data_IF_289761864724
#
_entry.id   IF_289761864724
#
_cell.length_a   1.000
_cell.length_b   1.000
_cell.length_c   1.000
_cell.angle_alpha   90.00
_cell.angle_beta   90.00
_cell.angle_gamma   90.00
#
_symmetry.space_group_name_H-M   'P 1'
#
loop_
_entity.id
_entity.type
_entity.pdbx_description
1 polymer ?
#
# COMPACT_ATOMS: atom_id res chain seq x y z
N UNK A 1 0.75 -16.86 16.56
CA UNK A 1 0.04 -15.83 15.20
C UNK A 1 0.23 -14.63 15.38
N UNK A 2 0.76 -13.54 14.70
CA UNK A 2 0.73 -12.52 14.84
C UNK A 2 -0.62 -11.37 14.27
N UNK A 3 -0.93 -10.90 14.31
CA UNK A 3 -2.31 -10.27 13.77
C UNK A 3 -2.25 -8.72 13.65
N UNK A 4 -2.28 -8.07 12.38
CA UNK A 4 -2.09 -6.55 11.59
C UNK A 4 -3.68 -5.88 12.18
N UNK A 5 -3.84 -4.82 12.78
CA UNK A 5 -4.58 -4.10 12.43
C UNK A 5 -4.78 -3.01 11.59
N UNK A 6 -5.80 -3.00 10.72
CA UNK A 6 -6.00 -1.77 9.57
C UNK A 6 -6.39 -0.59 10.68
N UNK A 7 -5.25 0.55 10.74
CA UNK A 7 -5.71 1.37 11.87
C UNK A 7 -7.39 2.72 11.39
N UNK A 8 -7.20 2.62 10.32
CA UNK A 8 -8.37 3.68 9.48
C UNK A 8 -9.87 2.81 9.72
N UNK A 9 -9.59 1.26 9.39
CA UNK A 9 -11.15 0.58 9.43
C UNK A 9 -11.39 0.86 10.95
N UNK A 10 -10.76 0.60 12.08
CA UNK A 10 -10.64 0.08 13.22
C UNK A 10 -10.94 1.72 14.02
N UNK A 11 -10.06 2.54 14.11
CA UNK A 11 -9.63 3.77 14.73
C UNK A 11 -10.29 5.02 14.03
N UNK A 12 -11.19 4.87 13.03
CA UNK A 12 -11.72 6.23 11.76
C UNK A 12 -11.97 7.17 12.63
N UNK A 13 -11.94 8.17 12.46
CA UNK A 13 -12.18 9.35 13.01
C UNK A 13 -11.05 10.33 14.67
N UNK A 14 -10.11 9.24 14.21
CA UNK A 14 -9.35 10.00 15.34
C UNK A 14 -7.76 10.06 14.48
N UNK A 15 -7.07 11.38 15.27
CA UNK A 15 -5.28 10.60 14.50
C UNK A 15 -4.92 9.48 14.56
N UNK A 16 -4.21 9.26 13.65
CA UNK A 16 -3.65 7.75 13.20
C UNK A 16 -2.53 7.48 14.78
N UNK A 17 -1.88 8.35 14.54
CA UNK A 17 -0.88 8.17 15.64
C UNK A 17 -1.64 7.87 16.48
N UNK A 18 -2.44 8.67 17.56
CA UNK A 18 -3.66 7.95 18.56
C UNK A 18 -4.30 6.06 18.51
N UNK A 19 -4.74 6.07 16.99
CA UNK A 19 -5.13 4.55 16.71
C UNK A 19 -3.93 3.80 17.35
N UNK A 20 -2.43 4.25 16.36
CA UNK A 20 -1.22 2.64 17.03
C UNK A 20 -1.32 2.90 18.46
N UNK A 21 -1.58 4.17 19.23
CA UNK A 21 -1.09 3.91 20.82
C UNK A 21 -2.52 3.08 21.02
N UNK A 22 -3.46 3.20 20.73
CA UNK A 22 -4.57 2.45 21.31
C UNK A 22 -4.35 1.07 20.61
N UNK A 23 -4.14 0.55 19.79
CA UNK A 23 -4.02 -0.59 19.16
C UNK A 23 -2.96 -1.43 20.21
N UNK A 24 -2.24 -0.51 20.64
CA UNK A 24 -0.94 -1.21 21.34
C UNK A 24 -1.28 -1.58 22.47
N UNK A 25 -1.83 -0.50 23.37
CA UNK A 25 -2.85 -0.75 24.72
C UNK A 25 -3.58 -1.76 24.48
N UNK A 26 -4.69 -2.66 23.36
CA UNK A 26 -5.03 -3.50 22.99
C UNK A 26 -4.44 -5.22 22.84
N UNK A 27 -3.26 -5.02 23.18
CA UNK A 27 -2.12 -6.06 22.84
C UNK A 27 -1.71 -6.16 21.62
N UNK A 28 -1.90 -5.53 20.52
CA UNK A 28 -1.19 -5.59 19.13
C UNK A 28 0.10 -5.18 19.23
N UNK A 29 0.73 -5.49 17.93
CA UNK A 29 2.48 -5.20 18.05
C UNK A 29 2.34 -4.71 16.22
N UNK A 30 1.20 -4.82 15.26
CA UNK A 30 1.18 -4.51 14.20
C UNK A 30 -0.01 -4.01 13.29
N UNK A 31 0.25 -2.85 12.25
CA UNK A 31 -0.97 -1.79 11.62
C UNK A 31 -0.39 -2.14 10.36
N UNK A 32 -1.28 -1.72 9.98
CA UNK A 32 -1.13 -1.04 8.38
C UNK A 32 -2.30 -0.15 7.84
N UNK A 33 -1.80 0.17 6.97
CA UNK A 33 -2.64 1.87 6.53
C UNK A 33 -3.06 1.80 5.01
N UNK A 34 -3.73 2.12 4.18
CA UNK A 34 -4.34 2.31 2.85
C UNK A 34 -3.29 3.66 2.24
N UNK A 35 -4.17 4.59 2.58
CA UNK A 35 -3.42 6.34 2.18
C UNK A 35 -2.43 6.95 3.62
N UNK A 36 -1.27 6.96 2.67
CA UNK A 36 -0.07 7.45 3.28
C UNK A 36 0.20 8.86 3.06
N UNK A 37 -0.95 9.54 1.95
CA UNK A 37 -0.13 10.48 1.75
C UNK A 37 -0.69 11.50 2.56
N UNK A 38 -1.73 11.09 3.29
CA UNK A 38 -2.55 12.31 4.59
C UNK A 38 -1.81 12.08 6.07
N UNK A 39 -0.75 11.80 5.59
CA UNK A 39 -0.14 11.19 7.44
C UNK A 39 0.90 12.37 7.32
N UNK A 40 1.70 12.57 8.78
CA UNK A 40 2.78 12.58 8.95
C UNK A 40 3.71 11.75 9.07
N UNK A 41 4.70 11.26 8.27
CA UNK A 41 5.44 9.88 8.47
C UNK A 41 6.07 10.03 9.42
N UNK A 42 6.50 11.14 9.68
CA UNK A 42 7.71 11.16 10.88
C UNK A 42 7.21 10.89 11.85
N UNK A 43 5.85 11.42 12.21
CA UNK A 43 5.34 11.45 13.61
C UNK A 43 4.69 10.15 13.88
N UNK A 44 4.69 9.44 12.19
CA UNK A 44 3.65 8.02 12.47
C UNK A 44 5.16 7.27 13.23
N UNK A 45 6.71 7.38 12.28
CA UNK A 45 7.83 6.57 12.61
C UNK A 45 7.81 6.45 14.19
N UNK A 46 8.34 7.79 14.77
CA UNK A 46 8.41 7.98 15.95
C UNK A 46 6.98 7.15 16.79
N UNK A 47 6.32 7.23 16.66
CA UNK A 47 5.09 7.24 17.29
C UNK A 47 5.06 5.35 16.97
N UNK A 48 5.16 5.06 16.16
CA UNK A 48 6.06 3.15 15.73
C UNK A 48 7.48 2.91 16.96
N UNK A 49 7.80 3.73 17.01
CA UNK A 49 9.19 3.36 18.06
C UNK A 49 9.29 3.69 18.96
N UNK A 50 7.94 4.30 19.81
CA UNK A 50 7.79 4.54 21.11
C UNK A 50 7.19 3.64 21.55
N UNK A 51 6.13 2.97 20.89
CA UNK A 51 5.25 2.33 20.97
C UNK A 51 5.51 0.53 21.05
N UNK A 52 6.68 0.61 20.72
CA UNK A 52 7.01 -1.14 19.69
C UNK A 52 6.24 -2.05 18.75
N UNK A 53 5.19 -0.79 17.98
CA UNK A 53 4.02 -1.08 17.11
C UNK A 53 4.74 -1.29 15.81
N UNK A 54 4.88 -1.97 14.60
CA UNK A 54 5.08 -2.21 13.65
C UNK A 54 4.08 -1.88 12.33
N UNK A 55 4.43 -0.82 11.36
CA UNK A 55 3.71 -0.31 10.76
C UNK A 55 4.00 -1.38 9.52
N UNK A 56 3.07 -2.29 9.18
CA UNK A 56 3.19 -3.87 7.95
C UNK A 56 3.34 -3.42 6.75
N UNK A 57 2.49 -2.24 6.16
CA UNK A 57 2.14 -2.35 4.81
C UNK A 57 1.58 -1.24 4.90
N UNK A 58 1.52 -0.37 3.57
CA UNK A 58 0.83 0.48 2.94
C UNK A 58 0.79 0.64 1.38
N UNK A 59 -0.23 1.11 1.49
CA UNK A 59 -0.97 1.37 -0.71
C UNK A 59 -0.20 2.40 -0.86
N UNK A 60 0.41 1.44 -2.54
CA UNK A 60 0.70 2.02 -3.48
C UNK A 60 0.25 3.63 -3.69
N UNK A 61 0.89 4.76 -4.54
CA UNK A 61 -0.06 6.06 -4.48
C UNK A 61 -0.60 5.99 -5.92
N UNK A 62 -0.59 5.24 -6.61
CA UNK A 62 -1.22 4.83 -7.92
C UNK A 62 -1.61 3.08 -8.02
N UNK A 63 -2.63 2.99 -8.62
CA UNK A 63 -2.93 1.62 -8.96
C UNK A 63 -3.31 0.99 -10.73
N UNK A 64 -3.54 2.01 -11.59
CA UNK A 64 -3.56 1.14 -12.74
C UNK A 64 -2.44 1.47 -13.64
N UNK A 65 -2.61 0.11 -13.89
CA UNK A 65 -1.31 -1.21 -14.36
C UNK A 65 -2.18 -1.73 -15.93
N UNK A 66 -3.12 -1.96 -15.48
CA UNK A 66 -4.16 -2.40 -16.30
C UNK A 66 -4.37 -1.24 -18.07
N UNK A 67 -4.19 -0.55 -17.67
CA UNK A 67 -3.55 0.83 -18.61
C UNK A 67 -2.87 1.41 -18.88
N UNK A 68 -2.13 0.94 -20.46
CA UNK A 68 -0.73 1.31 -20.80
C UNK A 68 -0.48 2.65 -20.30
N UNK A 69 -1.81 3.73 -20.73
CA UNK A 69 -1.05 5.07 -20.54
C UNK A 69 -0.97 5.49 -18.87
N UNK A 70 -1.37 4.82 -18.31
CA UNK A 70 -0.85 4.65 -16.56
C UNK A 70 0.57 4.28 -16.48
N UNK A 71 1.08 3.63 -17.15
CA UNK A 71 2.36 3.22 -16.68
C UNK A 71 3.44 3.74 -16.03
N UNK A 72 3.75 4.68 -16.13
CA UNK A 72 4.81 5.91 -16.28
C UNK A 72 4.31 6.36 -14.95
N UNK A 73 3.51 7.36 -14.63
CA UNK A 73 2.34 7.30 -13.46
C UNK A 73 2.66 6.40 -12.59
N UNK A 74 2.43 5.24 -12.83
CA UNK A 74 2.22 4.10 -11.96
C UNK A 74 3.62 3.78 -10.83
N UNK A 75 4.33 3.66 -12.02
CA UNK A 75 6.16 3.50 -11.71
C UNK A 75 6.46 4.96 -10.67
N UNK A 76 6.18 5.91 -11.12
CA UNK A 76 6.71 7.22 -10.41
C UNK A 76 5.74 7.12 -8.61
N UNK A 77 4.50 6.92 -8.68
CA UNK A 77 3.87 6.48 -7.85
C UNK A 77 4.55 5.17 -6.81
N UNK A 78 5.12 4.65 -7.03
CA UNK A 78 5.92 3.29 -6.96
C UNK A 78 7.40 3.80 -6.29
N UNK A 79 7.74 4.61 -6.90
CA UNK A 79 9.19 4.99 -6.44
C UNK A 79 8.70 6.10 -4.64
N UNK A 80 7.61 6.75 -5.29
CA UNK A 80 7.50 7.92 -4.31
C UNK A 80 6.85 6.98 -3.17
N UNK A 81 6.04 6.04 -3.52
CA UNK A 81 5.38 4.94 -2.39
C UNK A 81 7.07 4.30 -1.60
N UNK A 82 7.29 3.71 -2.45
CA UNK A 82 8.77 2.88 -1.84
C UNK A 82 9.58 4.18 -1.10
N UNK A 83 9.50 5.54 -1.14
CA UNK A 83 10.80 6.56 -0.53
C UNK A 83 9.82 6.75 1.34
N UNK A 84 8.60 6.92 0.98
CA UNK A 84 7.62 6.85 1.72
C UNK A 84 7.60 5.00 3.25
N UNK A 85 7.57 4.48 2.59
CA UNK A 85 7.69 2.86 3.17
C UNK A 85 9.04 3.27 4.04
N UNK A 86 9.85 3.41 3.37
CA UNK A 86 11.24 3.35 4.13
C UNK A 86 11.57 4.24 4.77
N UNK A 87 10.43 5.80 4.55
CA UNK A 87 10.20 6.36 5.82
C UNK A 87 9.81 6.26 6.80
N UNK A 88 8.71 5.79 6.89
CA UNK A 88 7.54 5.34 8.12
C UNK A 88 8.68 4.18 8.78
N UNK A 89 9.31 3.01 7.67
CA UNK A 89 9.91 1.39 8.31
C UNK A 89 9.14 0.84 7.83
N UNK A 90 8.22 0.39 6.60
CA UNK A 90 7.52 -0.09 6.36
C UNK A 90 7.98 -1.01 5.41
N UNK A 91 7.75 -2.60 5.23
CA UNK A 91 8.57 -3.49 4.42
C UNK A 91 8.18 -3.83 3.33
N UNK A 92 6.54 -3.27 3.18
CA UNK A 92 5.14 -3.60 2.29
C UNK A 92 5.01 -2.81 1.79
N UNK A 93 4.10 -2.95 -0.05
CA UNK A 93 3.08 -2.03 0.09
C UNK A 93 2.24 -3.03 -0.99
N UNK A 94 1.52 -2.52 -0.79
CA UNK A 94 -0.23 -3.17 -1.66
C UNK A 94 -0.38 -2.30 -2.70
N UNK A 95 -0.40 -2.93 -3.67
CA UNK A 95 -0.68 -2.28 -4.91
C UNK A 95 -2.59 -3.36 -5.72
N UNK A 96 -3.08 -2.23 -5.91
CA UNK A 96 -4.48 -2.87 -6.98
C UNK A 96 -3.38 -2.50 -8.63
N UNK A 97 -4.38 -3.55 -9.31
CA UNK A 97 -3.97 -3.17 -10.83
C UNK A 97 -4.75 -2.40 -11.41
N UNK A 98 -5.40 -2.10 -10.70
CA UNK A 98 -6.65 -0.95 -11.74
C UNK A 98 -7.87 -1.65 -12.35
N UNK A 99 -8.88 -0.70 -12.86
CA UNK A 99 -9.96 -1.58 -13.40
C UNK A 99 -9.80 -2.18 -15.13
N UNK A 100 -11.37 -2.98 -15.01
CA UNK A 100 -11.27 -3.11 -16.39
C UNK A 100 -11.20 -2.27 -17.37
N UNK A 101 -10.42 -2.08 -18.16
CA UNK A 101 -10.24 -0.74 -19.46
C UNK A 101 -11.15 -1.20 -20.70
N UNK A 102 -12.12 -2.30 -20.67
CA UNK A 102 -12.90 -3.08 -21.88
C UNK A 102 -12.12 -3.60 -23.06
N UNK A 103 -10.94 -3.41 -23.08
CA UNK A 103 -9.76 -4.30 -24.21
C UNK A 103 -10.26 -5.72 -23.22
N UNK A 104 -9.25 -6.44 -24.70
CA UNK A 104 -8.99 -7.98 -23.98
C UNK A 104 -7.79 -8.18 -23.21
N UNK A 105 -8.51 -9.28 -21.95
CA UNK A 105 -7.85 -9.02 -20.53
C UNK A 105 -6.35 -9.64 -20.78
N UNK A 106 -5.98 -10.62 -21.92
CA UNK A 106 -4.50 -10.74 -22.44
C UNK A 106 -3.92 -9.47 -22.43
N UNK A 107 -4.62 -8.29 -23.29
CA UNK A 107 -3.56 -7.09 -23.31
C UNK A 107 -3.52 -6.40 -21.83
N UNK A 108 -4.73 -6.40 -21.06
CA UNK A 108 -4.43 -5.86 -19.36
C UNK A 108 -3.77 -6.66 -18.92
N UNK A 109 -3.79 -7.94 -19.05
CA UNK A 109 -2.75 -9.19 -18.15
C UNK A 109 -0.95 -8.67 -18.83
N UNK A 110 -0.92 -8.27 -20.10
CA UNK A 110 0.49 -8.13 -20.36
C UNK A 110 0.71 -6.83 -19.76
N UNK A 111 0.03 -5.66 -19.69
CA UNK A 111 0.33 -4.33 -19.26
C UNK A 111 0.60 -4.71 -17.90
N UNK A 112 0.13 -5.32 -17.16
CA UNK A 112 0.43 -5.51 -15.61
C UNK A 112 1.67 -6.35 -15.33
N UNK A 113 1.99 -7.01 -16.37
CA UNK A 113 2.74 -8.05 -16.17
C UNK A 113 4.15 -7.12 -16.74
N UNK A 114 4.36 -6.45 -18.02
CA UNK A 114 5.36 -5.53 -18.13
C UNK A 114 5.99 -4.46 -17.24
N UNK A 115 4.94 -4.19 -16.64
CA UNK A 115 4.84 -2.67 -15.64
C UNK A 115 5.31 -3.37 -14.72
N UNK A 116 5.08 -4.72 -13.86
CA UNK A 116 5.74 -5.03 -12.50
C UNK A 116 7.33 -5.37 -12.88
N UNK A 117 7.81 -6.13 -14.25
CA UNK A 117 9.22 -5.92 -15.05
C UNK A 117 10.02 -4.85 -14.95
N UNK A 118 9.11 -3.55 -15.13
CA UNK A 118 10.27 -2.19 -15.13
C UNK A 118 10.18 -1.75 -13.51
N UNK A 119 9.24 -1.92 -12.73
CA UNK A 119 9.35 -1.95 -11.26
C UNK A 119 10.57 -2.60 -10.44
N UNK A 120 10.97 -4.06 -11.12
CA UNK A 120 12.20 -4.82 -10.85
C UNK A 120 13.07 -3.61 -9.38
N UNK A 121 13.92 -2.86 -11.11
CA UNK A 121 14.77 -2.15 -9.92
C UNK A 121 14.68 -1.32 -8.94
N UNK A 122 13.39 -0.47 -9.15
CA UNK A 122 12.90 -0.09 -8.01
C UNK A 122 12.58 -0.39 -6.77
N UNK A 123 12.15 -2.21 -6.84
CA UNK A 123 12.17 -2.85 -6.04
C UNK A 123 13.40 -2.95 -5.01
N UNK A 124 14.16 -3.17 -6.01
CA UNK A 124 15.51 -3.89 -5.81
C UNK A 124 15.91 -3.34 -4.96
N UNK A 125 16.16 -1.56 -5.74
CA UNK A 125 16.82 -0.80 -4.69
C UNK A 125 16.26 -0.23 -3.60
N UNK A 126 14.77 -0.17 -3.61
CA UNK A 126 14.31 0.42 -2.25
C UNK A 126 14.52 -1.31 -0.99
N UNK A 127 14.50 -2.40 -1.55
CA UNK A 127 14.15 -3.37 -0.54
C UNK A 127 12.89 -3.57 0.04
N UNK A 128 11.72 -3.25 -0.76
CA UNK A 128 10.22 -2.58 -0.83
C UNK A 128 9.91 -4.15 -1.53
N UNK A 129 8.69 -4.89 -0.46
CA UNK A 129 8.21 -6.01 -1.43
C UNK A 129 6.60 -5.40 -2.01
N UNK A 130 6.69 -5.63 -3.08
CA UNK A 130 5.24 -5.21 -3.54
C UNK A 130 4.30 -6.34 -4.01
N UNK A 131 2.79 -6.17 -2.83
CA UNK A 131 2.23 -7.18 -3.09
C UNK A 131 0.63 -6.80 -3.87
N UNK A 132 0.17 -8.17 -4.82
CA UNK A 132 -0.60 -7.49 -5.86
C UNK A 132 -2.18 -7.75 -4.84
N UNK A 133 -2.72 -7.03 -4.68
CA UNK A 133 -3.93 -7.28 -4.13
C UNK A 133 -5.60 -7.20 -5.48
N UNK A 134 -6.11 -8.55 -5.37
CA UNK A 134 -7.35 -8.62 -6.27
C UNK A 134 -8.50 -8.42 -5.38
N UNK A 135 -9.16 -7.34 -6.01
CA UNK A 135 -10.21 -7.07 -5.22
C UNK A 135 -11.51 -8.08 -5.92
N UNK A 136 -12.80 -7.68 -5.17
CA UNK A 136 -14.26 -8.14 -5.48
C UNK A 136 -15.12 -7.93 -6.38
N UNK A 137 -15.70 -8.54 -7.70
CA UNK A 137 -15.92 -7.76 -8.74
C UNK A 137 -18.15 -7.97 -8.10
N UNK A 138 -18.29 -8.54 -7.05
CA UNK A 138 -19.87 -8.65 -6.77
C UNK A 138 -20.01 -7.96 -5.63
N UNK A 139 -19.57 -7.52 -4.63
CA UNK A 139 -20.30 -6.27 -3.80
C UNK A 139 -20.15 -5.02 -4.39
N UNK A 140 -18.77 -4.32 -4.15
CA UNK A 140 -18.13 -3.22 -4.30
C UNK A 140 -17.37 -2.51 -4.91
N UNK A 141 -16.66 -3.84 -5.98
CA UNK A 141 -15.72 -3.33 -7.07
C UNK A 141 -16.26 -3.47 -8.42
N UNK A 142 -16.75 -3.36 -8.71
CA UNK A 142 -17.72 -4.37 -10.22
C UNK A 142 -16.63 -3.59 -11.55
N UNK A 143 -16.50 -4.43 -12.13
CA UNK A 143 -15.42 -4.43 -12.96
C UNK A 143 -14.02 -4.45 -12.88
N UNK A 144 -13.49 -4.88 -11.59
CA UNK A 144 -12.15 -5.30 -11.40
C UNK A 144 -11.48 -6.68 -11.76
#
# INVERSE_FOLDING_TARGET
MRLCVPVGNFFGGIPFIDGIRRIKELGFDAVETYNWKCLDLDAVRNTCEETGVELISMCTSEFRMTDVTYRQAWLDGLKESCAAANRVGAKRLITQVGQDTGEDRRIQHENIVETLKLARPILEESGVTIMLEPLNTLVDHKGY
#
